data_IF_491455184152
#
_entry.id   IF_491455184152
#
_cell.length_a   1.000
_cell.length_b   1.000
_cell.length_c   1.000
_cell.angle_alpha   90.00
_cell.angle_beta   90.00
_cell.angle_gamma   90.00
#
_symmetry.space_group_name_H-M   'P 1'
#
loop_
_entity.id
_entity.type
_entity.pdbx_description
1 polymer ?
#
# COMPACT_ATOMS: atom_id res chain seq x y z
N UNK A 1 0.94 -3.11 -6.47
CA UNK A 1 2.56 -2.39 -5.59
C UNK A 1 2.57 -3.93 -4.25
N UNK A 2 1.66 -3.92 -3.29
CA UNK A 2 2.13 -4.95 -2.33
C UNK A 2 2.70 -6.67 -3.05
N UNK A 3 2.03 -6.99 -3.91
CA UNK A 3 2.57 -8.54 -4.66
C UNK A 3 3.73 -7.89 -5.42
N UNK A 4 4.05 -7.18 -6.23
CA UNK A 4 5.61 -6.50 -6.35
C UNK A 4 6.62 -6.37 -5.37
N UNK A 5 6.24 -5.72 -4.25
CA UNK A 5 7.36 -6.07 -3.51
C UNK A 5 7.63 -6.86 -2.68
N UNK A 6 6.61 -7.97 -2.40
CA UNK A 6 6.76 -9.03 -1.83
C UNK A 6 7.91 -9.96 -2.76
N UNK A 7 7.53 -9.70 -3.85
CA UNK A 7 8.81 -10.59 -4.84
C UNK A 7 9.63 -9.53 -4.95
N UNK A 8 10.11 -9.06 -4.52
CA UNK A 8 11.43 -8.46 -4.64
C UNK A 8 12.08 -8.27 -3.25
N UNK A 9 11.43 -8.93 -2.20
CA UNK A 9 11.67 -8.68 -0.63
C UNK A 9 11.83 -7.40 -0.55
N UNK A 10 11.21 -6.41 -0.63
CA UNK A 10 10.62 -4.99 0.14
C UNK A 10 9.90 -5.39 0.55
N UNK A 11 10.33 -4.57 2.27
CA UNK A 11 9.12 -4.48 3.49
C UNK A 11 8.33 -3.33 3.55
N UNK A 12 8.83 -1.83 2.52
CA UNK A 12 8.24 -0.86 2.44
C UNK A 12 8.08 -0.22 1.25
N UNK A 13 6.82 0.56 1.38
CA UNK A 13 6.85 1.64 0.07
C UNK A 13 6.38 3.26 0.66
N UNK A 14 7.83 3.65 0.82
CA UNK A 14 8.15 5.00 0.48
C UNK A 14 7.26 5.85 -0.24
N UNK A 15 6.34 6.50 0.52
CA UNK A 15 5.58 7.74 -0.55
C UNK A 15 5.05 9.07 0.08
N UNK A 16 4.72 10.11 -0.86
CA UNK A 16 3.54 11.19 -0.28
C UNK A 16 2.96 11.31 -1.03
N UNK A 17 1.71 11.45 0.01
CA UNK A 17 0.58 10.78 -0.63
C UNK A 17 -0.93 12.04 -0.06
N UNK A 18 -1.62 12.52 -1.26
CA UNK A 18 -2.01 13.33 -0.37
C UNK A 18 -3.44 12.53 0.87
N UNK A 19 -3.77 13.63 1.45
CA UNK A 19 -4.35 12.75 3.34
C UNK A 19 -5.56 12.56 2.67
N UNK A 20 -6.28 12.84 1.90
CA UNK A 20 -7.71 11.83 1.09
C UNK A 20 -7.40 10.71 0.93
N UNK A 21 -6.51 10.05 0.15
CA UNK A 21 -5.89 9.30 0.00
C UNK A 21 -4.99 8.05 0.96
N UNK A 22 -4.25 8.90 1.89
CA UNK A 22 -4.46 8.42 3.29
C UNK A 22 -5.42 8.11 4.08
N UNK A 23 -6.95 8.53 4.02
CA UNK A 23 -7.73 8.42 4.42
C UNK A 23 -8.32 6.42 3.61
N UNK A 24 -8.31 6.69 2.64
CA UNK A 24 -8.70 5.83 1.84
C UNK A 24 -7.83 4.41 1.75
N UNK A 25 -6.13 4.22 2.12
CA UNK A 25 -5.11 3.32 2.67
C UNK A 25 -5.39 2.88 4.07
N UNK A 26 -6.28 3.71 5.19
CA UNK A 26 -6.34 3.30 6.40
C UNK A 26 -7.69 2.87 6.19
N UNK A 27 -8.86 3.07 5.63
CA UNK A 27 -10.05 2.37 5.14
C UNK A 27 -10.02 0.86 4.82
N UNK A 28 -9.02 1.05 4.11
CA UNK A 28 -8.30 -0.39 3.31
C UNK A 28 -7.94 -1.16 4.33
N UNK A 29 -7.52 -0.92 5.46
CA UNK A 29 -6.39 -1.39 6.56
C UNK A 29 -5.30 -1.72 6.12
N UNK A 30 -4.67 -0.63 5.53
CA UNK A 30 -3.25 -0.82 5.32
C UNK A 30 -2.82 0.69 5.23
N UNK A 31 -2.81 1.56 6.61
CA UNK A 31 -2.20 2.73 7.11
C UNK A 31 -1.13 2.77 6.83
N UNK A 32 -1.16 4.19 6.54
CA UNK A 32 0.20 5.07 6.43
C UNK A 32 0.59 5.28 7.38
N UNK A 33 2.25 4.75 7.91
CA UNK A 33 2.73 5.48 8.64
C UNK A 33 3.56 6.63 8.53
N UNK A 34 3.27 7.84 8.92
CA UNK A 34 3.53 9.13 9.14
C UNK A 34 5.18 9.08 9.22
N UNK A 35 5.86 10.01 8.54
CA UNK A 35 7.14 10.36 8.95
C UNK A 35 7.40 11.57 9.36
N UNK A 36 6.19 12.52 9.20
CA UNK A 36 5.51 14.03 9.69
C UNK A 36 4.68 14.37 9.54
N UNK A 37 4.00 15.52 10.09
CA UNK A 37 2.98 16.20 9.68
C UNK A 37 2.32 16.43 8.31
N UNK A 38 1.15 16.43 7.91
CA UNK A 38 0.58 17.15 6.71
C UNK A 38 0.92 18.49 6.45
N UNK A 39 1.74 18.58 5.16
CA UNK A 39 1.83 20.00 4.33
C UNK A 39 0.95 20.07 3.32
N UNK A 40 0.65 21.41 3.06
CA UNK A 40 0.36 22.05 1.48
C UNK A 40 1.33 21.83 0.30
N UNK A 41 0.91 21.10 -0.47
CA UNK A 41 1.97 20.67 -1.66
C UNK A 41 1.30 21.44 -3.10
N UNK A 42 1.36 22.34 -3.49
CA UNK A 42 0.49 22.91 -4.34
C UNK A 42 -1.05 23.43 -3.70
N UNK A 43 -2.08 22.53 -4.34
CA UNK A 43 -3.16 22.72 -4.32
C UNK A 43 -4.00 21.83 -3.22
N UNK A 44 -3.20 20.61 -2.56
CA UNK A 44 -3.27 19.57 -1.95
C UNK A 44 -2.62 19.79 -0.74
N UNK A 45 -3.20 19.43 0.62
CA UNK A 45 -2.22 18.84 1.81
C UNK A 45 -2.15 17.19 1.25
N UNK A 46 -0.92 17.05 1.53
CA UNK A 46 0.04 16.04 1.51
C UNK A 46 0.83 15.41 2.98
N UNK A 47 1.15 14.26 3.18
CA UNK A 47 1.61 13.39 4.01
C UNK A 47 2.69 12.55 3.40
N UNK A 48 3.97 12.73 3.99
CA UNK A 48 5.24 12.13 3.61
C UNK A 48 5.03 10.34 4.78
N UNK A 49 5.03 9.00 4.16
CA UNK A 49 5.35 8.06 5.06
C UNK A 49 5.64 6.88 4.41
N UNK A 50 5.53 5.63 5.06
CA UNK A 50 5.59 4.44 4.63
C UNK A 50 4.62 3.15 4.53
N UNK A 51 4.32 2.50 3.69
CA UNK A 51 3.09 1.35 3.76
C UNK A 51 3.70 0.33 4.36
N UNK A 52 3.57 -0.86 4.99
CA UNK A 52 4.09 -2.21 4.93
C UNK A 52 3.31 -3.02 3.85
N UNK A 53 4.95 -3.53 3.56
CA UNK A 53 4.87 -4.45 2.64
C UNK A 53 4.92 -6.05 3.05
N UNK A 54 3.67 -6.92 3.70
CA UNK A 54 3.58 -8.48 4.10
C UNK A 54 2.27 -9.07 3.85
N UNK A 55 2.58 -10.24 3.49
CA UNK A 55 1.47 -11.29 3.15
C UNK A 55 0.23 -10.54 3.63
N UNK A 56 0.47 -10.27 5.38
CA UNK A 56 -0.99 -9.83 5.94
C UNK A 56 -1.62 -8.68 5.11
N UNK A 57 -0.51 -7.71 4.82
CA UNK A 57 -0.90 -6.52 4.35
C UNK A 57 -1.88 -7.05 3.01
N UNK A 58 -1.16 -7.94 2.25
CA UNK A 58 -1.39 -8.36 0.54
C UNK A 58 -3.26 -8.91 0.70
N UNK A 59 -3.13 -9.86 1.86
CA UNK A 59 -4.80 -10.44 2.52
C UNK A 59 -5.68 -9.65 2.55
N UNK A 60 -5.46 -8.38 3.20
CA UNK A 60 -6.24 -7.11 3.43
C UNK A 60 -6.73 -6.21 2.61
N UNK A 61 -6.16 -5.88 1.61
CA UNK A 61 -6.16 -5.58 0.89
C UNK A 61 -6.90 -6.34 -0.46
N UNK A 62 -6.38 -7.65 -0.74
CA UNK A 62 -7.44 -8.32 -1.28
C UNK A 62 -9.05 -8.49 -1.48
N UNK A 63 -9.24 -8.69 0.57
CA UNK A 63 -10.56 -9.02 0.75
C UNK A 63 -11.19 -7.74 0.57
N UNK A 64 -10.21 -6.67 0.83
CA UNK A 64 -11.29 -5.30 0.82
C UNK A 64 -11.62 -4.92 -0.63
N UNK A 65 -10.60 -5.54 -1.55
CA UNK A 65 -10.74 -5.11 -2.91
C UNK A 65 -11.74 -5.93 -3.83
N UNK A 66 -11.95 -7.00 -3.08
CA UNK A 66 -12.71 -8.47 -3.34
C UNK A 66 -11.75 -9.06 -4.83
N UNK A 67 -10.16 -8.97 -4.76
CA UNK A 67 -9.26 -9.74 -5.52
C UNK A 67 -9.43 -11.05 -5.22
N UNK A 68 -9.92 -11.87 -5.95
CA UNK A 68 -9.28 -13.61 -6.23
C UNK A 68 -8.01 -14.24 -6.33
N UNK A 69 -7.16 -13.26 -6.87
CA UNK A 69 -6.06 -13.81 -7.26
C UNK A 69 -4.98 -12.36 -7.69
N UNK A 70 -3.76 -13.07 -7.98
CA UNK A 70 -2.71 -11.93 -8.60
C UNK A 70 -2.82 -10.95 -9.80
N UNK A 71 -2.89 -9.96 -9.41
CA UNK A 71 -3.06 -8.75 -10.39
C UNK A 71 -2.62 -8.56 -11.79
N UNK A 72 -0.99 -8.69 -11.14
CA UNK A 72 0.31 -8.86 -11.90
C UNK A 72 -0.02 -9.66 -13.35
N UNK A 73 0.14 -9.06 -14.44
CA UNK A 73 0.29 -9.90 -15.51
C UNK A 73 1.10 -11.03 -15.77
N UNK A 74 2.22 -10.55 -15.14
CA UNK A 74 3.01 -12.67 -14.57
C UNK A 74 3.02 -12.40 -13.22
N UNK A 75 2.86 -13.89 -13.01
CA UNK A 75 2.46 -13.91 -11.42
C UNK A 75 4.41 -13.74 -10.76
N UNK A 76 4.24 -12.74 -9.81
CA UNK A 76 5.50 -12.26 -9.52
C UNK A 76 5.63 -13.30 -7.87
N UNK A 77 4.01 -13.27 -7.71
CA UNK A 77 4.23 -14.05 -6.26
C UNK A 77 4.30 -15.49 -7.06
N UNK A 78 4.48 -16.40 -6.70
CA UNK A 78 4.80 -18.00 -6.68
C UNK A 78 2.97 -19.11 -6.31
N UNK A 79 2.68 -19.78 -6.62
CA UNK A 79 1.63 -20.89 -6.64
C UNK A 79 1.45 -20.88 -4.95
N UNK A 80 0.62 -20.18 -4.56
CA UNK A 80 0.21 -20.36 -3.24
C UNK A 80 0.81 -21.28 -2.34
N UNK A 81 2.26 -20.35 -1.25
CA UNK A 81 2.38 -20.96 -0.35
C UNK A 81 1.01 -21.34 0.99
#
# INVERSE_FOLDING_TARGET
MIEFGLAKDLTRIVTVTDTRMERILRLATWPLSRIGEPKCVGKTEAVAGFLEISHASLLRIRSRGRLSGPVLWQPVLGPSA
#
